data_IF_142280351107
#
_entry.id   IF_142280351107
#
_cell.length_a   1.000
_cell.length_b   1.000
_cell.length_c   1.000
_cell.angle_alpha   90.00
_cell.angle_beta   90.00
_cell.angle_gamma   90.00
#
_symmetry.space_group_name_H-M   'P 1'
#
loop_
_entity.id
_entity.type
_entity.pdbx_description
1 polymer ?
2 polymer ?
3 polymer ?
4 non-polymer ?
5 non-polymer ?
6 non-polymer ?
7 water ?
#
# COMPACT_ATOMS: atom_id res chain seq x y z
N UNK A 1 5.29 -12.49 18.00
CA UNK A 1 5.49 -12.20 16.52
C UNK A 1 4.15 -12.30 15.78
N UNK A 2 3.89 -11.43 14.81
CA UNK A 2 2.63 -11.46 14.00
C UNK A 2 2.69 -12.66 13.07
N UNK A 3 1.67 -13.52 13.07
CA UNK A 3 1.60 -14.73 12.21
C UNK A 3 0.59 -14.46 11.07
N UNK A 4 -0.53 -13.82 11.38
CA UNK A 4 -1.62 -13.57 10.42
C UNK A 4 -2.30 -12.27 10.81
N UNK A 5 -2.96 -11.64 9.84
CA UNK A 5 -3.53 -10.28 9.97
C UNK A 5 -4.78 -10.26 9.13
N UNK A 6 -5.83 -9.67 9.67
CA UNK A 6 -7.01 -9.23 8.90
C UNK A 6 -7.20 -7.71 9.05
N UNK A 7 -7.22 -6.97 7.95
CA UNK A 7 -7.50 -5.52 8.05
C UNK A 7 -8.30 -4.99 6.83
N UNK A 8 -9.01 -3.90 7.07
CA UNK A 8 -9.77 -3.14 6.08
C UNK A 8 -9.24 -1.71 6.03
N UNK A 9 -9.12 -1.20 4.81
CA UNK A 9 -8.84 0.22 4.48
C UNK A 9 -10.13 0.82 3.90
N UNK A 10 -10.65 1.88 4.49
CA UNK A 10 -11.83 2.60 3.94
C UNK A 10 -11.31 3.92 3.39
N UNK A 11 -11.70 4.28 2.20
CA UNK A 11 -11.40 5.60 1.61
C UNK A 11 -12.75 6.24 1.23
N UNK A 12 -13.12 7.33 1.90
CA UNK A 12 -14.31 8.13 1.56
C UNK A 12 -13.88 9.52 1.17
N UNK A 13 -14.33 10.00 0.02
CA UNK A 13 -14.03 11.37 -0.47
C UNK A 13 -15.33 12.17 -0.60
N UNK A 14 -15.23 13.47 -0.38
CA UNK A 14 -16.35 14.44 -0.46
C UNK A 14 -16.73 14.64 -1.94
N UNK A 15 -15.76 14.47 -2.83
CA UNK A 15 -15.87 14.75 -4.28
C UNK A 15 -15.28 13.59 -5.07
N UNK A 16 -16.12 12.78 -5.70
CA UNK A 16 -15.59 11.81 -6.66
C UNK A 16 -14.75 12.48 -7.76
N UNK A 17 -13.68 11.81 -8.17
CA UNK A 17 -12.81 12.17 -9.31
C UNK A 17 -12.46 10.90 -10.04
N UNK A 18 -11.86 10.97 -11.24
CA UNK A 18 -11.49 9.78 -12.00
C UNK A 18 -10.72 8.74 -11.19
N UNK A 19 -11.25 7.53 -11.09
CA UNK A 19 -10.53 6.42 -10.43
C UNK A 19 -10.61 6.52 -8.92
N UNK A 20 -11.42 7.45 -8.43
CA UNK A 20 -11.69 7.56 -6.97
C UNK A 20 -13.21 7.63 -6.81
N UNK A 21 -13.88 6.49 -6.60
CA UNK A 21 -15.28 6.51 -6.19
C UNK A 21 -15.52 7.24 -4.86
N UNK A 22 -16.75 7.58 -4.56
CA UNK A 22 -17.14 8.24 -3.31
C UNK A 22 -16.64 7.39 -2.14
N UNK A 23 -16.76 6.08 -2.21
CA UNK A 23 -16.37 5.23 -1.08
C UNK A 23 -15.84 3.88 -1.60
N UNK A 24 -14.68 3.46 -1.07
CA UNK A 24 -14.11 2.12 -1.33
C UNK A 24 -13.65 1.55 0.01
N UNK A 25 -14.04 0.32 0.28
CA UNK A 25 -13.62 -0.48 1.44
C UNK A 25 -12.98 -1.74 0.86
N UNK A 26 -11.72 -2.01 1.22
CA UNK A 26 -10.97 -3.20 0.78
C UNK A 26 -10.49 -3.96 2.00
N UNK A 27 -10.57 -5.27 1.90
CA UNK A 27 -10.16 -6.27 2.91
C UNK A 27 -8.89 -6.97 2.48
N UNK A 28 -8.02 -7.22 3.44
CA UNK A 28 -6.71 -7.88 3.25
C UNK A 28 -6.56 -8.99 4.27
N UNK A 29 -6.07 -10.16 3.81
CA UNK A 29 -5.62 -11.23 4.71
C UNK A 29 -4.14 -11.39 4.50
N UNK A 30 -3.37 -11.29 5.60
CA UNK A 30 -1.89 -11.30 5.56
C UNK A 30 -1.46 -10.33 4.46
N UNK A 31 -2.11 -9.18 4.33
CA UNK A 31 -1.68 -8.08 3.43
C UNK A 31 -2.30 -8.18 2.01
N UNK A 32 -2.78 -9.42 1.68
CA UNK A 32 -3.25 -9.82 0.32
C UNK A 32 -4.70 -9.35 0.23
N UNK A 33 -5.05 -8.49 -0.77
CA UNK A 33 -6.42 -8.05 -0.94
C UNK A 33 -7.34 -9.22 -1.28
N UNK A 34 -8.50 -9.33 -0.67
CA UNK A 34 -9.36 -10.53 -0.87
C UNK A 34 -10.83 -10.14 -1.05
N UNK A 35 -11.22 -8.95 -0.63
CA UNK A 35 -12.61 -8.47 -0.74
C UNK A 35 -12.65 -6.99 -0.92
N UNK A 36 -13.73 -6.46 -1.49
CA UNK A 36 -13.84 -5.06 -1.89
C UNK A 36 -15.32 -4.66 -1.86
N UNK A 37 -15.62 -3.48 -1.32
CA UNK A 37 -16.93 -2.82 -1.56
C UNK A 37 -16.65 -1.48 -2.23
N UNK A 38 -17.44 -1.07 -3.21
CA UNK A 38 -17.37 0.34 -3.64
C UNK A 38 -18.76 0.90 -3.99
N UNK A 39 -18.87 2.21 -3.90
CA UNK A 39 -20.15 2.96 -4.03
C UNK A 39 -20.66 2.87 -5.47
N UNK A 40 -19.83 2.51 -6.44
CA UNK A 40 -20.30 2.34 -7.85
C UNK A 40 -21.05 1.01 -8.02
N UNK A 41 -20.43 -0.08 -7.62
CA UNK A 41 -20.94 -1.47 -7.77
C UNK A 41 -22.04 -1.75 -6.74
N UNK A 42 -21.85 -1.27 -5.52
CA UNK A 42 -22.88 -1.29 -4.49
C UNK A 42 -22.95 -2.64 -3.80
N UNK A 43 -21.90 -3.46 -3.90
CA UNK A 43 -21.86 -4.87 -3.40
C UNK A 43 -20.47 -5.26 -2.88
N UNK A 44 -20.42 -6.00 -1.79
CA UNK A 44 -19.17 -6.71 -1.40
C UNK A 44 -18.90 -7.78 -2.45
N UNK A 45 -17.69 -7.86 -2.99
CA UNK A 45 -17.32 -8.88 -3.99
C UNK A 45 -15.96 -9.48 -3.70
N UNK A 46 -15.74 -10.74 -4.12
CA UNK A 46 -14.48 -11.45 -3.88
C UNK A 46 -13.38 -10.92 -4.78
N UNK A 47 -12.18 -10.80 -4.25
CA UNK A 47 -10.98 -10.48 -5.05
C UNK A 47 -10.11 -11.73 -5.18
N UNK A 48 -10.37 -12.83 -4.47
CA UNK A 48 -9.58 -14.08 -4.67
C UNK A 48 -10.50 -15.25 -4.97
N UNK A 49 -10.02 -16.21 -5.74
CA UNK A 49 -10.79 -17.45 -5.95
C UNK A 49 -11.08 -18.08 -4.59
N UNK A 50 -10.13 -18.11 -3.67
CA UNK A 50 -10.36 -18.92 -2.45
C UNK A 50 -11.54 -18.36 -1.64
N UNK A 51 -11.67 -17.01 -1.49
CA UNK A 51 -12.84 -16.47 -0.73
C UNK A 51 -14.13 -16.68 -1.54
N UNK A 52 -14.07 -16.56 -2.87
CA UNK A 52 -15.26 -16.88 -3.70
C UNK A 52 -15.72 -18.32 -3.42
N UNK A 53 -14.84 -19.31 -3.43
CA UNK A 53 -15.29 -20.73 -3.34
C UNK A 53 -15.69 -21.09 -1.91
N UNK A 54 -15.21 -20.34 -0.92
CA UNK A 54 -15.48 -20.63 0.52
C UNK A 54 -16.68 -19.84 1.04
N UNK A 55 -16.96 -18.67 0.48
CA UNK A 55 -18.03 -17.77 0.97
C UNK A 55 -19.37 -18.36 0.55
N UNK A 56 -20.47 -17.89 1.16
CA UNK A 56 -21.83 -18.18 0.66
C UNK A 56 -22.51 -16.84 0.35
N UNK A 57 -23.70 -16.86 -0.29
CA UNK A 57 -24.45 -15.64 -0.60
C UNK A 57 -24.57 -14.69 0.61
N UNK A 58 -24.91 -15.23 1.80
CA UNK A 58 -25.24 -14.43 3.01
C UNK A 58 -24.00 -13.69 3.47
N UNK A 59 -22.82 -14.29 3.27
CA UNK A 59 -21.53 -13.60 3.51
C UNK A 59 -21.47 -12.25 2.74
N UNK A 60 -21.65 -12.26 1.41
CA UNK A 60 -21.57 -11.08 0.50
C UNK A 60 -22.68 -10.10 0.88
N UNK A 61 -23.87 -10.62 1.08
CA UNK A 61 -25.10 -9.85 1.37
C UNK A 61 -24.96 -9.04 2.68
N UNK A 62 -24.50 -9.70 3.74
CA UNK A 62 -24.43 -9.10 5.10
C UNK A 62 -23.39 -8.00 5.05
N UNK A 63 -22.33 -8.19 4.27
CA UNK A 63 -21.25 -7.18 4.20
C UNK A 63 -21.67 -6.03 3.25
N UNK A 64 -22.50 -6.32 2.26
CA UNK A 64 -23.06 -5.25 1.40
C UNK A 64 -23.76 -4.24 2.30
N UNK A 65 -24.57 -4.74 3.21
CA UNK A 65 -25.40 -3.87 4.08
C UNK A 65 -24.48 -2.95 4.88
N UNK A 66 -23.37 -3.48 5.41
CA UNK A 66 -22.45 -2.62 6.23
C UNK A 66 -21.72 -1.65 5.32
N UNK A 67 -21.39 -2.06 4.11
CA UNK A 67 -20.71 -1.13 3.20
C UNK A 67 -21.61 0.04 2.83
N UNK A 68 -22.87 -0.26 2.54
CA UNK A 68 -23.91 0.78 2.27
C UNK A 68 -24.07 1.67 3.51
N UNK A 69 -24.09 1.08 4.70
CA UNK A 69 -24.25 1.87 5.92
C UNK A 69 -23.06 2.76 6.13
N UNK A 70 -21.86 2.24 5.85
CA UNK A 70 -20.60 2.98 6.09
C UNK A 70 -20.49 4.14 5.10
N UNK A 71 -20.85 3.92 3.87
CA UNK A 71 -20.88 4.95 2.84
C UNK A 71 -21.69 6.16 3.34
N UNK A 72 -22.88 5.91 3.84
CA UNK A 72 -23.81 6.97 4.29
C UNK A 72 -23.24 7.58 5.57
N UNK A 73 -22.65 6.80 6.46
CA UNK A 73 -22.06 7.43 7.66
C UNK A 73 -20.92 8.38 7.24
N UNK A 74 -20.10 8.00 6.26
CA UNK A 74 -18.94 8.83 5.85
C UNK A 74 -19.42 10.13 5.20
N UNK A 75 -20.47 10.09 4.37
CA UNK A 75 -21.03 11.32 3.78
C UNK A 75 -21.33 12.33 4.92
N UNK A 76 -22.08 11.90 5.92
CA UNK A 76 -22.43 12.68 7.14
C UNK A 76 -21.17 13.09 7.90
N UNK A 77 -20.20 12.19 8.09
CA UNK A 77 -18.95 12.50 8.80
C UNK A 77 -18.18 13.61 8.06
N UNK A 78 -18.10 13.53 6.72
CA UNK A 78 -17.39 14.57 5.94
C UNK A 78 -18.06 15.94 6.14
N UNK A 79 -19.38 16.05 6.10
CA UNK A 79 -20.08 17.35 6.35
C UNK A 79 -19.82 17.80 7.80
N UNK A 80 -19.90 16.89 8.77
CA UNK A 80 -19.61 17.25 10.18
C UNK A 80 -18.23 17.92 10.32
N UNK A 81 -17.18 17.33 9.78
CA UNK A 81 -15.83 17.86 10.03
C UNK A 81 -15.61 19.16 9.26
N UNK A 82 -16.15 19.25 8.06
CA UNK A 82 -16.04 20.50 7.28
C UNK A 82 -16.58 21.63 8.18
N UNK A 83 -17.74 21.42 8.79
CA UNK A 83 -18.46 22.47 9.55
C UNK A 83 -17.68 22.71 10.83
N UNK A 84 -17.12 21.65 11.39
CA UNK A 84 -16.35 21.73 12.65
C UNK A 84 -15.05 22.49 12.43
N UNK A 85 -14.31 22.26 11.35
CA UNK A 85 -13.02 22.99 11.13
C UNK A 85 -13.31 24.29 10.35
N UNK A 86 -14.58 24.65 10.13
CA UNK A 86 -15.01 25.81 9.29
C UNK A 86 -14.15 25.81 8.00
N UNK A 87 -14.06 24.72 7.25
CA UNK A 87 -13.06 24.62 6.14
C UNK A 87 -13.71 25.08 4.84
N UNK A 88 -12.86 25.25 3.83
CA UNK A 88 -13.28 25.39 2.42
C UNK A 88 -14.00 24.12 2.01
N UNK A 89 -14.90 24.27 1.04
CA UNK A 89 -15.55 23.13 0.36
C UNK A 89 -14.57 22.42 -0.55
N UNK A 90 -15.03 21.71 -1.55
CA UNK A 90 -14.12 20.94 -2.40
C UNK A 90 -13.70 19.63 -1.73
N UNK A 91 -12.50 19.15 -2.05
CA UNK A 91 -12.10 17.75 -1.75
C UNK A 91 -11.60 17.61 -0.29
N UNK A 92 -12.23 16.66 0.40
CA UNK A 92 -11.80 16.19 1.74
C UNK A 92 -11.91 14.68 1.78
N UNK A 93 -11.12 14.07 2.67
CA UNK A 93 -10.95 12.61 2.74
C UNK A 93 -10.99 12.17 4.21
N UNK A 94 -11.79 11.15 4.47
CA UNK A 94 -11.77 10.35 5.69
C UNK A 94 -11.31 8.96 5.30
N UNK A 95 -10.26 8.51 5.98
CA UNK A 95 -9.61 7.21 5.82
C UNK A 95 -9.81 6.45 7.12
N UNK A 96 -9.95 5.14 7.02
CA UNK A 96 -9.98 4.27 8.22
C UNK A 96 -9.24 2.99 7.91
N UNK A 97 -8.32 2.62 8.81
CA UNK A 97 -7.68 1.25 8.85
C UNK A 97 -8.18 0.60 10.14
N UNK A 98 -8.67 -0.61 10.06
CA UNK A 98 -8.92 -1.35 11.28
C UNK A 98 -8.65 -2.82 11.03
N UNK A 99 -8.43 -3.55 12.11
CA UNK A 99 -8.29 -5.01 12.01
C UNK A 99 -7.56 -5.62 13.17
N UNK A 100 -7.20 -6.90 13.00
CA UNK A 100 -6.52 -7.73 14.03
C UNK A 100 -5.31 -8.48 13.46
N UNK A 101 -4.45 -8.86 14.39
CA UNK A 101 -3.27 -9.72 14.18
C UNK A 101 -3.32 -10.83 15.23
N UNK A 102 -2.96 -12.03 14.81
CA UNK A 102 -2.76 -13.22 15.66
C UNK A 102 -1.26 -13.39 15.86
N UNK A 103 -0.84 -13.49 17.12
CA UNK A 103 0.60 -13.50 17.47
C UNK A 103 0.99 -14.95 17.66
N UNK A 104 2.27 -15.23 17.77
CA UNK A 104 2.82 -16.58 18.02
C UNK A 104 2.37 -17.09 19.41
N UNK A 105 2.16 -16.23 20.41
CA UNK A 105 1.73 -16.65 21.78
C UNK A 105 0.20 -16.90 21.82
N UNK A 106 -0.46 -16.93 20.66
CA UNK A 106 -1.91 -17.24 20.58
C UNK A 106 -2.75 -16.00 20.82
N UNK A 107 -2.12 -14.88 21.14
CA UNK A 107 -2.77 -13.63 21.58
C UNK A 107 -3.15 -12.80 20.36
N UNK A 108 -4.09 -11.88 20.59
CA UNK A 108 -4.71 -11.02 19.56
C UNK A 108 -4.31 -9.56 19.85
N UNK A 109 -3.85 -8.84 18.84
CA UNK A 109 -3.82 -7.35 18.80
C UNK A 109 -4.90 -6.87 17.81
N UNK A 110 -5.49 -5.71 18.10
CA UNK A 110 -6.45 -5.08 17.18
C UNK A 110 -6.47 -3.58 17.34
N UNK A 111 -6.86 -2.86 16.30
CA UNK A 111 -7.03 -1.40 16.41
C UNK A 111 -7.93 -0.87 15.29
N UNK A 112 -8.36 0.37 15.50
CA UNK A 112 -9.15 1.13 14.52
C UNK A 112 -8.60 2.54 14.53
N UNK A 113 -8.13 3.01 13.38
CA UNK A 113 -7.57 4.38 13.27
C UNK A 113 -8.27 5.10 12.13
N UNK A 114 -8.67 6.32 12.41
CA UNK A 114 -9.31 7.19 11.41
C UNK A 114 -8.37 8.36 11.15
N UNK A 115 -8.31 8.78 9.91
CA UNK A 115 -7.57 9.97 9.50
C UNK A 115 -8.45 10.93 8.72
N UNK A 116 -8.15 12.23 8.83
CA UNK A 116 -8.90 13.29 8.11
C UNK A 116 -7.89 14.20 7.40
N UNK A 117 -7.99 14.32 6.09
CA UNK A 117 -7.14 15.25 5.27
C UNK A 117 -5.69 14.98 5.66
N UNK A 118 -5.32 13.71 5.82
CA UNK A 118 -3.90 13.33 5.90
C UNK A 118 -3.33 13.30 7.31
N UNK A 119 -4.13 13.55 8.34
CA UNK A 119 -3.63 13.48 9.73
C UNK A 119 -4.52 12.58 10.60
N UNK A 120 -3.93 12.08 11.69
CA UNK A 120 -4.62 11.42 12.82
C UNK A 120 -5.86 12.26 13.17
N UNK A 121 -7.01 11.59 13.22
CA UNK A 121 -8.26 12.13 13.80
C UNK A 121 -8.57 11.45 15.13
N UNK A 122 -8.93 10.17 15.11
CA UNK A 122 -9.23 9.40 16.35
C UNK A 122 -8.78 7.95 16.16
N UNK A 123 -8.37 7.32 17.24
CA UNK A 123 -7.79 5.96 17.17
C UNK A 123 -8.20 5.13 18.39
N UNK A 124 -8.20 3.83 18.19
CA UNK A 124 -8.61 2.89 19.26
C UNK A 124 -7.73 1.66 19.16
N UNK A 125 -7.40 1.12 20.32
CA UNK A 125 -6.49 -0.06 20.41
C UNK A 125 -6.99 -0.99 21.52
N UNK A 126 -6.95 -2.30 21.31
CA UNK A 126 -7.32 -3.26 22.38
C UNK A 126 -6.37 -3.12 23.58
N UNK A 127 -5.13 -2.72 23.40
CA UNK A 127 -4.18 -2.54 24.55
C UNK A 127 -4.77 -1.55 25.55
N UNK A 128 -5.14 -0.34 25.14
CA UNK A 128 -5.56 0.75 26.04
C UNK A 128 -7.10 0.77 26.16
N UNK A 129 -7.84 0.39 25.12
CA UNK A 129 -9.29 0.15 25.22
C UNK A 129 -10.12 1.46 25.26
N UNK A 130 -9.51 2.60 24.93
CA UNK A 130 -10.18 3.92 24.88
C UNK A 130 -9.74 4.73 23.65
N UNK A 131 -10.65 5.59 23.22
CA UNK A 131 -10.49 6.42 22.01
C UNK A 131 -9.51 7.53 22.36
N UNK A 132 -8.58 7.72 21.44
CA UNK A 132 -7.55 8.76 21.53
C UNK A 132 -7.87 9.80 20.43
N UNK A 133 -8.00 11.07 20.85
CA UNK A 133 -8.29 12.22 19.97
C UNK A 133 -6.97 12.90 19.66
N UNK A 134 -6.68 13.11 18.37
CA UNK A 134 -5.46 13.79 17.88
C UNK A 134 -5.55 15.32 18.01
N UNK A 135 -6.73 15.96 18.13
CA UNK A 135 -6.84 17.44 18.24
C UNK A 135 -8.18 17.81 18.87
N UNK A 136 -8.54 19.10 18.84
CA UNK A 136 -9.73 19.54 19.59
C UNK A 136 -11.03 19.23 18.81
N UNK A 137 -11.03 19.05 17.48
CA UNK A 137 -12.26 18.65 16.73
C UNK A 137 -12.60 17.18 17.03
N UNK A 138 -11.56 16.35 17.12
CA UNK A 138 -11.65 14.91 17.43
C UNK A 138 -12.10 14.74 18.90
N UNK A 139 -11.77 15.69 19.78
CA UNK A 139 -12.11 15.59 21.21
C UNK A 139 -13.64 15.55 21.34
N UNK A 140 -14.34 16.33 20.53
CA UNK A 140 -15.83 16.33 20.47
C UNK A 140 -16.32 14.93 20.10
N UNK A 141 -15.64 14.27 19.18
CA UNK A 141 -16.07 12.92 18.76
C UNK A 141 -15.80 11.93 19.90
N UNK A 142 -14.61 12.02 20.47
CA UNK A 142 -14.11 11.16 21.57
C UNK A 142 -15.14 11.20 22.70
N UNK A 143 -15.57 12.39 23.12
CA UNK A 143 -16.57 12.58 24.20
C UNK A 143 -17.86 11.89 23.82
N UNK A 144 -18.35 12.07 22.60
CA UNK A 144 -19.65 11.48 22.17
C UNK A 144 -19.50 9.95 22.15
N UNK A 145 -18.38 9.43 21.66
CA UNK A 145 -18.16 7.97 21.49
C UNK A 145 -18.00 7.27 22.84
N UNK A 146 -17.39 7.93 23.83
CA UNK A 146 -17.17 7.40 25.20
C UNK A 146 -18.45 7.40 26.01
N UNK A 147 -19.52 8.08 25.54
CA UNK A 147 -20.77 8.18 26.35
C UNK A 147 -21.34 6.77 26.62
N UNK A 148 -21.48 6.44 27.89
CA UNK A 148 -21.99 5.13 28.42
C UNK A 148 -21.10 3.97 27.94
N UNK A 149 -19.90 4.23 27.48
CA UNK A 149 -19.00 3.19 26.97
C UNK A 149 -19.53 2.41 25.78
N UNK A 150 -20.50 2.93 25.02
CA UNK A 150 -21.18 2.15 23.96
C UNK A 150 -20.25 1.85 22.76
N UNK A 151 -19.63 2.85 22.20
CA UNK A 151 -18.85 2.56 20.98
C UNK A 151 -17.63 1.69 21.33
N UNK A 152 -16.95 1.96 22.43
CA UNK A 152 -15.77 1.16 22.85
C UNK A 152 -16.18 -0.31 23.07
N UNK A 153 -17.37 -0.60 23.60
CA UNK A 153 -17.83 -2.01 23.72
C UNK A 153 -18.01 -2.63 22.32
N UNK A 154 -18.55 -1.94 21.34
CA UNK A 154 -18.73 -2.58 20.02
C UNK A 154 -17.34 -2.80 19.39
N UNK A 155 -16.45 -1.82 19.49
CA UNK A 155 -15.14 -1.92 18.84
C UNK A 155 -14.42 -3.12 19.45
N UNK A 156 -14.50 -3.26 20.77
CA UNK A 156 -13.74 -4.30 21.51
C UNK A 156 -14.29 -5.66 21.07
N UNK A 157 -15.61 -5.85 21.11
CA UNK A 157 -16.16 -7.17 20.73
C UNK A 157 -15.73 -7.49 19.28
N UNK A 158 -15.82 -6.53 18.33
CA UNK A 158 -15.39 -6.78 16.92
C UNK A 158 -13.89 -7.14 16.88
N UNK A 159 -13.02 -6.31 17.41
CA UNK A 159 -11.56 -6.46 17.17
C UNK A 159 -11.02 -7.65 17.96
N UNK A 160 -11.60 -7.99 19.12
CA UNK A 160 -11.02 -8.99 20.04
C UNK A 160 -11.61 -10.37 19.74
N UNK A 161 -12.84 -10.46 19.25
CA UNK A 161 -13.60 -11.73 19.15
C UNK A 161 -13.90 -12.05 17.69
N UNK A 162 -14.67 -11.19 17.01
CA UNK A 162 -15.19 -11.47 15.64
C UNK A 162 -14.04 -11.52 14.63
N UNK A 163 -13.18 -10.52 14.70
CA UNK A 163 -12.08 -10.34 13.75
C UNK A 163 -11.17 -11.57 13.76
N UNK A 164 -10.63 -12.02 14.90
CA UNK A 164 -9.73 -13.18 14.90
C UNK A 164 -10.44 -14.48 14.54
N UNK A 165 -11.72 -14.62 14.87
CA UNK A 165 -12.49 -15.82 14.53
C UNK A 165 -12.55 -15.88 12.99
N UNK A 166 -12.80 -14.74 12.34
CA UNK A 166 -12.99 -14.74 10.87
C UNK A 166 -11.61 -14.89 10.23
N UNK A 167 -10.58 -14.26 10.80
CA UNK A 167 -9.19 -14.44 10.31
C UNK A 167 -8.87 -15.96 10.24
N UNK A 168 -9.20 -16.72 11.27
CA UNK A 168 -8.87 -18.16 11.36
C UNK A 168 -9.62 -18.89 10.24
N UNK A 169 -10.87 -18.51 9.97
CA UNK A 169 -11.65 -19.11 8.86
C UNK A 169 -10.91 -18.86 7.54
N UNK A 170 -10.51 -17.61 7.29
CA UNK A 170 -9.87 -17.20 6.02
C UNK A 170 -8.50 -17.87 5.86
N UNK A 171 -7.76 -18.02 6.95
CA UNK A 171 -6.41 -18.68 6.88
C UNK A 171 -6.59 -20.12 6.38
N UNK A 172 -7.65 -20.77 6.81
CA UNK A 172 -7.98 -22.11 6.33
C UNK A 172 -8.28 -22.06 4.84
N UNK A 173 -9.32 -21.31 4.49
CA UNK A 173 -9.76 -21.05 3.09
C UNK A 173 -8.58 -20.69 2.18
N UNK A 174 -7.60 -19.94 2.66
CA UNK A 174 -6.54 -19.41 1.77
C UNK A 174 -5.23 -20.14 1.94
N UNK A 175 -5.23 -21.29 2.63
CA UNK A 175 -4.00 -21.95 3.14
C UNK A 175 -2.93 -22.03 2.03
N UNK A 176 -3.27 -22.59 0.88
CA UNK A 176 -2.34 -22.78 -0.28
C UNK A 176 -1.63 -21.48 -0.68
N UNK A 177 -2.40 -20.43 -1.02
CA UNK A 177 -1.89 -19.12 -1.50
C UNK A 177 -1.02 -18.52 -0.39
N UNK A 178 -1.52 -18.54 0.83
CA UNK A 178 -0.87 -17.85 1.96
C UNK A 178 0.49 -18.50 2.24
N UNK A 179 0.58 -19.84 2.12
CA UNK A 179 1.76 -20.62 2.59
C UNK A 179 2.89 -20.50 1.57
N UNK A 180 2.58 -20.36 0.28
CA UNK A 180 3.56 -20.50 -0.84
C UNK A 180 4.81 -19.61 -0.65
N UNK A 181 5.97 -20.03 -1.21
CA UNK A 181 7.26 -19.27 -1.25
C UNK A 181 7.86 -19.34 -2.65
N UNK A 182 7.82 -18.23 -3.38
CA UNK A 182 8.58 -18.03 -4.65
C UNK A 182 9.85 -17.26 -4.28
N UNK A 183 11.06 -17.81 -4.55
CA UNK A 183 12.30 -17.08 -4.26
C UNK A 183 12.57 -15.96 -5.29
N UNK A 184 13.35 -14.91 -4.93
CA UNK A 184 13.73 -13.88 -5.90
C UNK A 184 14.63 -14.42 -7.03
N UNK A 185 14.53 -13.80 -8.20
CA UNK A 185 15.52 -13.84 -9.28
C UNK A 185 16.33 -12.58 -9.04
N UNK A 186 17.65 -12.69 -8.80
CA UNK A 186 18.49 -11.51 -8.45
C UNK A 186 19.34 -11.11 -9.67
N UNK A 187 19.47 -9.81 -9.91
CA UNK A 187 20.41 -9.32 -10.95
C UNK A 187 20.99 -8.02 -10.45
N UNK A 188 22.28 -7.81 -10.76
CA UNK A 188 23.03 -6.56 -10.50
C UNK A 188 23.18 -5.78 -11.81
N UNK A 189 22.79 -4.49 -11.84
CA UNK A 189 22.99 -3.58 -13.00
C UNK A 189 23.97 -2.45 -12.67
N UNK A 190 24.57 -1.86 -13.70
CA UNK A 190 25.63 -0.86 -13.53
C UNK A 190 25.58 0.25 -14.57
N UNK A 191 25.22 1.44 -14.12
CA UNK A 191 25.32 2.74 -14.82
C UNK A 191 26.66 3.39 -14.44
N UNK A 192 27.60 3.48 -15.39
CA UNK A 192 28.99 3.95 -15.17
C UNK A 192 29.17 5.40 -15.66
N UNK A 193 28.32 6.35 -15.23
CA UNK A 193 28.21 7.77 -15.75
C UNK A 193 28.72 8.84 -14.75
N UNK A 194 29.29 9.95 -15.27
CA UNK A 194 29.74 11.17 -14.53
C UNK A 194 31.08 10.89 -13.84
N UNK A 195 31.78 9.83 -14.26
CA UNK A 195 32.96 9.27 -13.57
C UNK A 195 32.63 8.31 -12.43
N UNK A 196 31.36 8.13 -12.08
CA UNK A 196 30.91 7.56 -10.77
C UNK A 196 29.97 6.36 -10.99
N UNK A 197 30.50 5.14 -10.93
CA UNK A 197 29.74 3.88 -11.11
C UNK A 197 28.67 3.74 -10.03
N UNK A 198 27.42 3.53 -10.43
CA UNK A 198 26.29 3.21 -9.50
C UNK A 198 25.90 1.73 -9.71
N UNK A 199 25.74 0.98 -8.61
CA UNK A 199 25.52 -0.50 -8.63
C UNK A 199 24.19 -0.87 -7.97
N UNK A 200 23.29 -1.53 -8.71
CA UNK A 200 21.94 -1.83 -8.18
C UNK A 200 21.68 -3.33 -8.19
N UNK A 201 21.38 -3.83 -7.00
CA UNK A 201 21.01 -5.24 -6.74
C UNK A 201 19.49 -5.31 -6.69
N UNK A 202 18.88 -5.91 -7.71
CA UNK A 202 17.41 -5.99 -7.85
C UNK A 202 16.98 -7.41 -7.53
N UNK A 203 16.02 -7.55 -6.62
CA UNK A 203 15.35 -8.83 -6.36
C UNK A 203 13.94 -8.76 -6.97
N UNK A 204 13.69 -9.64 -7.92
CA UNK A 204 12.47 -9.63 -8.73
C UNK A 204 11.58 -10.81 -8.34
N UNK A 205 10.29 -10.60 -8.15
CA UNK A 205 9.31 -11.70 -8.24
C UNK A 205 9.27 -12.61 -7.01
N UNK A 206 9.38 -12.06 -5.77
CA UNK A 206 9.51 -12.86 -4.51
C UNK A 206 8.27 -12.74 -3.62
N UNK A 207 7.96 -13.83 -2.92
CA UNK A 207 6.83 -13.99 -1.99
C UNK A 207 7.21 -14.99 -0.88
N UNK A 208 7.02 -14.65 0.41
CA UNK A 208 6.44 -13.38 0.87
C UNK A 208 7.37 -12.16 0.77
N UNK A 209 7.08 -11.10 1.53
CA UNK A 209 7.70 -9.74 1.40
C UNK A 209 9.05 -9.67 2.10
N UNK A 210 9.29 -10.51 3.10
CA UNK A 210 10.55 -10.54 3.90
C UNK A 210 11.76 -10.94 3.02
N UNK A 211 12.78 -10.10 3.04
CA UNK A 211 14.01 -10.31 2.25
C UNK A 211 15.18 -9.52 2.88
N UNK A 212 16.39 -10.06 2.76
CA UNK A 212 17.66 -9.44 3.17
C UNK A 212 18.46 -9.11 1.91
N UNK A 213 18.79 -7.85 1.67
CA UNK A 213 19.63 -7.48 0.50
C UNK A 213 20.73 -6.54 1.00
N UNK A 214 21.97 -7.02 0.97
CA UNK A 214 23.15 -6.37 1.60
C UNK A 214 24.31 -6.35 0.61
N UNK A 215 24.89 -5.18 0.39
CA UNK A 215 26.17 -5.03 -0.33
C UNK A 215 27.34 -5.34 0.59
N UNK A 216 28.33 -6.06 0.05
CA UNK A 216 29.64 -6.36 0.68
C UNK A 216 30.71 -5.61 -0.08
N UNK A 217 31.75 -5.13 0.62
CA UNK A 217 33.02 -4.64 0.03
C UNK A 217 34.19 -5.42 0.65
N UNK A 218 34.80 -6.29 -0.15
CA UNK A 218 35.60 -7.42 0.33
C UNK A 218 34.90 -8.15 1.46
N UNK A 219 35.56 -8.22 2.63
CA UNK A 219 35.12 -8.94 3.85
C UNK A 219 34.20 -8.07 4.72
N UNK A 220 33.96 -6.82 4.32
CA UNK A 220 33.22 -5.80 5.11
C UNK A 220 31.74 -5.82 4.67
N UNK A 221 30.84 -5.40 5.55
CA UNK A 221 29.43 -5.07 5.19
C UNK A 221 29.40 -3.58 4.83
N UNK A 222 28.59 -3.15 3.86
CA UNK A 222 28.71 -1.80 3.25
C UNK A 222 27.42 -0.95 3.39
N UNK A 223 26.64 -1.17 4.46
CA UNK A 223 25.37 -0.44 4.78
C UNK A 223 25.60 1.07 4.80
N UNK A 224 26.65 1.54 5.48
CA UNK A 224 26.97 3.00 5.60
C UNK A 224 26.82 3.65 4.22
N UNK A 225 27.19 2.94 3.16
CA UNK A 225 27.17 3.46 1.76
C UNK A 225 25.93 2.92 1.00
N UNK A 226 25.19 1.96 1.59
CA UNK A 226 24.04 1.28 0.94
C UNK A 226 22.82 2.19 1.03
N UNK A 227 22.01 2.19 -0.02
CA UNK A 227 20.63 2.71 -0.05
C UNK A 227 19.67 1.59 -0.51
N UNK A 228 18.57 1.35 0.22
CA UNK A 228 17.51 0.37 -0.13
C UNK A 228 16.30 1.10 -0.74
N UNK A 229 15.71 0.59 -1.83
CA UNK A 229 14.32 0.90 -2.23
C UNK A 229 13.30 0.26 -1.29
N UNK A 230 12.03 0.66 -1.35
CA UNK A 230 10.98 -0.01 -0.60
C UNK A 230 10.88 -1.45 -1.07
N UNK A 231 10.22 -2.31 -0.31
CA UNK A 231 9.72 -3.60 -0.84
C UNK A 231 8.34 -3.32 -1.46
N UNK A 232 8.27 -3.25 -2.79
CA UNK A 232 7.13 -2.67 -3.56
C UNK A 232 6.43 -3.80 -4.31
N UNK A 233 5.14 -3.64 -4.65
CA UNK A 233 4.36 -4.71 -5.24
C UNK A 233 4.47 -4.88 -6.77
N UNK A 234 4.52 -6.13 -7.22
CA UNK A 234 4.36 -6.46 -8.66
C UNK A 234 2.86 -6.64 -8.92
N UNK A 235 2.40 -6.55 -10.17
CA UNK A 235 0.97 -6.72 -10.51
C UNK A 235 0.49 -8.13 -10.14
N UNK A 236 1.37 -9.13 -10.14
CA UNK A 236 0.95 -10.55 -10.00
C UNK A 236 0.90 -11.02 -8.54
N UNK A 237 1.08 -10.14 -7.55
CA UNK A 237 0.99 -10.43 -6.11
C UNK A 237 2.36 -10.69 -5.50
N UNK A 238 3.43 -10.72 -6.30
CA UNK A 238 4.83 -10.87 -5.79
C UNK A 238 5.44 -9.50 -5.53
N UNK A 239 6.67 -9.47 -5.08
CA UNK A 239 7.35 -8.26 -4.60
C UNK A 239 8.66 -8.05 -5.35
N UNK A 240 9.09 -6.79 -5.35
CA UNK A 240 10.33 -6.29 -5.96
C UNK A 240 11.06 -5.50 -4.89
N UNK A 241 12.39 -5.49 -4.93
CA UNK A 241 13.19 -4.44 -4.25
C UNK A 241 14.63 -4.45 -4.75
N UNK A 242 15.37 -3.49 -4.22
CA UNK A 242 16.75 -3.15 -4.65
C UNK A 242 17.51 -2.50 -3.50
N UNK A 243 18.80 -2.82 -3.37
CA UNK A 243 19.81 -2.11 -2.55
C UNK A 243 20.83 -1.51 -3.52
N UNK A 244 21.17 -0.26 -3.35
CA UNK A 244 22.09 0.44 -4.29
C UNK A 244 23.35 0.91 -3.53
N UNK A 245 24.42 1.13 -4.29
CA UNK A 245 25.70 1.72 -3.77
C UNK A 245 26.40 2.49 -4.90
N UNK A 246 27.22 3.45 -4.51
CA UNK A 246 28.15 4.20 -5.37
C UNK A 246 29.55 3.63 -5.13
N UNK A 247 30.26 3.34 -6.22
CA UNK A 247 31.62 2.76 -6.22
C UNK A 247 32.46 3.54 -7.24
N UNK A 248 33.78 3.53 -7.08
CA UNK A 248 34.68 4.00 -8.17
C UNK A 248 34.69 2.95 -9.26
N UNK A 249 34.65 3.37 -10.54
CA UNK A 249 34.79 2.44 -11.66
C UNK A 249 35.94 1.44 -11.43
N UNK A 250 37.12 1.92 -11.09
CA UNK A 250 38.30 1.03 -10.85
C UNK A 250 37.96 -0.08 -9.85
N UNK A 251 37.21 0.18 -8.78
CA UNK A 251 37.05 -0.82 -7.68
C UNK A 251 35.77 -1.68 -7.84
N UNK A 252 35.14 -1.69 -9.01
CA UNK A 252 33.78 -2.29 -9.18
C UNK A 252 33.79 -3.76 -8.77
N UNK A 253 34.95 -4.42 -8.86
CA UNK A 253 35.02 -5.89 -8.67
C UNK A 253 35.13 -6.24 -7.17
N UNK A 254 35.24 -5.23 -6.29
CA UNK A 254 35.35 -5.47 -4.83
C UNK A 254 33.99 -5.69 -4.18
N UNK A 255 32.93 -5.43 -4.92
CA UNK A 255 31.57 -5.32 -4.36
C UNK A 255 30.73 -6.51 -4.83
N UNK A 256 29.98 -7.12 -3.92
CA UNK A 256 29.00 -8.17 -4.28
C UNK A 256 27.78 -8.04 -3.36
N UNK A 257 26.65 -8.52 -3.84
CA UNK A 257 25.32 -8.37 -3.22
C UNK A 257 25.01 -9.73 -2.59
N UNK A 258 24.55 -9.74 -1.33
CA UNK A 258 24.05 -10.97 -0.64
C UNK A 258 22.54 -10.83 -0.48
N UNK A 259 21.79 -11.88 -0.82
CA UNK A 259 20.31 -11.91 -0.74
C UNK A 259 19.85 -13.21 -0.09
N UNK A 260 19.14 -13.12 1.03
CA UNK A 260 18.42 -14.28 1.64
C UNK A 260 16.90 -14.05 1.57
N UNK A 261 16.17 -15.12 1.32
CA UNK A 261 14.69 -15.16 1.30
C UNK A 261 14.23 -16.56 1.70
N UNK A 262 13.10 -16.68 2.41
CA UNK A 262 12.51 -17.99 2.73
C UNK A 262 12.36 -19.06 1.63
N UNK A 263 12.28 -18.66 0.36
CA UNK A 263 12.12 -19.58 -0.79
C UNK A 263 13.46 -20.07 -1.30
N UNK A 264 14.53 -19.58 -0.65
CA UNK A 264 15.96 -19.85 -0.95
C UNK A 264 16.45 -21.12 -0.25
N UNK A 265 16.89 -22.16 -0.99
CA UNK A 265 17.71 -23.22 -0.40
C UNK A 265 18.81 -22.67 0.51
N UNK A 266 19.65 -21.75 0.03
CA UNK A 266 20.66 -21.05 0.87
C UNK A 266 20.79 -19.61 0.39
N UNK A 267 21.24 -18.65 1.26
CA UNK A 267 21.65 -17.31 0.81
C UNK A 267 22.47 -17.26 -0.48
N UNK A 268 22.10 -16.36 -1.39
CA UNK A 268 22.71 -16.19 -2.73
C UNK A 268 23.64 -14.98 -2.81
N UNK A 269 24.53 -14.96 -3.80
CA UNK A 269 25.60 -13.96 -3.98
C UNK A 269 25.70 -13.55 -5.45
N UNK A 270 25.83 -12.25 -5.69
CA UNK A 270 25.65 -11.65 -7.03
C UNK A 270 26.62 -10.48 -7.17
N UNK A 271 27.06 -10.26 -8.40
CA UNK A 271 28.02 -9.21 -8.76
C UNK A 271 27.64 -8.68 -10.13
N UNK A 272 28.14 -7.48 -10.46
CA UNK A 272 27.96 -6.88 -11.80
C UNK A 272 28.67 -7.81 -12.79
N UNK A 273 27.96 -8.33 -13.79
CA UNK A 273 28.59 -9.14 -14.89
C UNK A 273 28.42 -8.35 -16.19
N UNK A 274 29.24 -7.31 -16.46
CA UNK A 274 29.16 -6.60 -17.74
C UNK A 274 29.37 -7.52 -18.95
N UNK B 16 -14.75 29.50 19.78
CA UNK B 16 -13.76 30.27 18.93
C UNK B 16 -14.40 30.53 17.55
N UNK B 17 -13.81 31.46 16.78
CA UNK B 17 -14.22 31.80 15.39
C UNK B 17 -13.04 31.45 14.45
N UNK B 18 -12.68 30.16 14.33
CA UNK B 18 -11.46 29.75 13.58
C UNK B 18 -11.84 29.12 12.23
N UNK B 19 -11.01 29.38 11.21
CA UNK B 19 -11.23 28.93 9.81
C UNK B 19 -9.95 28.17 9.43
N UNK B 20 -10.00 26.82 9.39
CA UNK B 20 -8.80 25.95 9.21
C UNK B 20 -8.55 25.74 7.71
N UNK B 21 -7.28 25.79 7.34
CA UNK B 21 -6.80 25.57 5.96
C UNK B 21 -6.40 24.10 5.84
N UNK B 22 -6.78 23.45 4.73
CA UNK B 22 -6.64 22.01 4.41
C UNK B 22 -5.31 21.40 4.92
N UNK B 23 -4.18 22.09 4.72
CA UNK B 23 -2.79 21.68 5.12
C UNK B 23 -1.97 21.36 3.85
N UNK B 24 -0.64 21.52 3.89
CA UNK B 24 0.25 21.45 2.69
C UNK B 24 0.16 20.05 2.03
N UNK B 25 -0.02 20.01 0.71
CA UNK B 25 0.01 18.73 -0.02
C UNK B 25 1.38 18.09 0.11
N UNK B 26 1.46 16.79 -0.08
CA UNK B 26 2.74 16.05 -0.21
C UNK B 26 2.78 15.50 -1.64
N UNK B 27 3.88 15.77 -2.29
CA UNK B 27 4.17 15.40 -3.69
C UNK B 27 4.52 13.92 -3.70
N UNK B 28 4.18 13.24 -4.80
CA UNK B 28 4.37 11.81 -4.89
C UNK B 28 5.84 11.43 -5.06
N UNK B 29 6.22 10.27 -4.55
CA UNK B 29 7.52 9.61 -4.79
C UNK B 29 7.16 8.50 -5.81
N UNK B 30 8.05 8.16 -6.71
CA UNK B 30 7.80 7.26 -7.87
C UNK B 30 8.92 6.23 -7.91
N UNK B 31 8.59 4.96 -7.83
CA UNK B 31 9.53 3.87 -8.14
C UNK B 31 9.12 3.27 -9.48
N UNK B 32 10.07 3.11 -10.39
CA UNK B 32 9.83 2.48 -11.71
C UNK B 32 10.64 1.17 -11.78
N UNK B 33 10.00 0.05 -12.04
CA UNK B 33 10.68 -1.27 -12.01
C UNK B 33 9.93 -2.27 -12.88
N UNK B 34 10.65 -3.22 -13.48
CA UNK B 34 10.06 -4.29 -14.29
C UNK B 34 9.74 -5.46 -13.37
N UNK B 35 8.76 -6.29 -13.71
CA UNK B 35 8.50 -7.57 -12.99
C UNK B 35 9.72 -8.48 -13.00
N UNK B 36 10.42 -8.55 -14.13
CA UNK B 36 11.56 -9.48 -14.40
C UNK B 36 12.72 -8.72 -15.00
N UNK B 37 13.92 -9.26 -14.83
CA UNK B 37 15.14 -8.75 -15.51
C UNK B 37 14.82 -8.71 -17.01
N UNK B 38 15.03 -7.54 -17.61
CA UNK B 38 14.89 -7.25 -19.04
C UNK B 38 15.72 -8.27 -19.85
N UNK B 39 15.08 -8.90 -20.83
CA UNK B 39 15.68 -9.73 -21.91
C UNK B 39 15.09 -9.20 -23.23
N UNK B 40 15.91 -8.89 -24.26
CA UNK B 40 15.42 -8.26 -25.52
C UNK B 40 14.40 -9.20 -26.14
N UNK B 41 13.33 -8.64 -26.71
CA UNK B 41 12.22 -9.37 -27.34
C UNK B 41 11.36 -10.16 -26.36
N UNK B 42 11.69 -10.22 -25.06
CA UNK B 42 10.84 -10.95 -24.07
C UNK B 42 9.92 -9.97 -23.34
N UNK B 43 8.64 -10.32 -23.40
CA UNK B 43 7.51 -9.57 -22.82
C UNK B 43 7.68 -9.55 -21.31
N UNK B 44 7.25 -8.47 -20.68
CA UNK B 44 7.62 -8.06 -19.30
C UNK B 44 6.52 -7.12 -18.81
N UNK B 45 6.61 -6.63 -17.57
CA UNK B 45 5.62 -5.66 -17.01
C UNK B 45 6.40 -4.49 -16.42
N UNK B 46 6.18 -3.31 -16.98
CA UNK B 46 6.71 -2.05 -16.45
C UNK B 46 5.77 -1.53 -15.36
N UNK B 47 6.29 -1.35 -14.14
CA UNK B 47 5.55 -0.86 -12.98
C UNK B 47 6.01 0.53 -12.60
N UNK B 48 5.03 1.33 -12.22
CA UNK B 48 5.25 2.66 -11.63
C UNK B 48 4.51 2.66 -10.30
N UNK B 49 5.22 2.65 -9.19
CA UNK B 49 4.62 2.61 -7.85
C UNK B 49 4.71 4.01 -7.28
N UNK B 50 3.54 4.63 -7.09
CA UNK B 50 3.43 6.05 -6.67
C UNK B 50 2.96 6.11 -5.20
N UNK B 51 3.77 6.73 -4.36
CA UNK B 51 3.59 6.75 -2.89
C UNK B 51 3.74 8.17 -2.35
N UNK B 52 3.36 8.34 -1.09
CA UNK B 52 3.73 9.51 -0.27
C UNK B 52 2.85 10.69 -0.51
N UNK B 53 1.78 10.57 -1.29
CA UNK B 53 1.09 11.79 -1.79
C UNK B 53 -0.21 12.03 -1.04
N UNK B 54 -0.56 13.33 -0.96
CA UNK B 54 -1.80 13.94 -0.45
C UNK B 54 -2.01 15.27 -1.16
N UNK B 55 -3.21 15.61 -1.68
CA UNK B 55 -4.35 14.68 -1.74
C UNK B 55 -4.22 13.60 -2.84
N UNK B 56 -5.26 12.73 -2.97
CA UNK B 56 -5.15 11.49 -3.74
C UNK B 56 -5.28 11.56 -5.27
N UNK B 57 -5.72 12.69 -5.81
CA UNK B 57 -5.75 12.95 -7.27
C UNK B 57 -4.34 12.96 -7.87
N UNK B 58 -4.06 12.04 -8.79
CA UNK B 58 -2.83 12.12 -9.63
C UNK B 58 -3.21 11.90 -11.10
N UNK B 59 -2.40 12.45 -12.00
CA UNK B 59 -2.38 11.96 -13.40
C UNK B 59 -1.05 11.28 -13.71
N UNK B 60 -1.17 10.08 -14.26
CA UNK B 60 -0.05 9.21 -14.58
C UNK B 60 -0.12 8.77 -16.03
N UNK B 61 1.03 8.74 -16.69
CA UNK B 61 1.16 8.20 -18.06
C UNK B 61 2.41 7.36 -18.06
N UNK B 62 2.38 6.29 -18.82
CA UNK B 62 3.54 5.40 -19.05
C UNK B 62 3.89 5.56 -20.52
N UNK B 63 5.10 6.08 -20.82
CA UNK B 63 5.45 6.61 -22.16
C UNK B 63 6.63 5.83 -22.70
N UNK B 64 6.54 5.45 -23.96
CA UNK B 64 7.63 4.84 -24.75
C UNK B 64 7.98 5.86 -25.84
N UNK B 65 9.19 6.44 -25.74
CA UNK B 65 9.67 7.54 -26.61
C UNK B 65 8.62 8.64 -26.62
N UNK B 66 8.07 8.96 -25.47
CA UNK B 66 7.14 10.09 -25.31
C UNK B 66 5.72 9.75 -25.71
N UNK B 67 5.42 8.51 -26.13
CA UNK B 67 4.08 8.11 -26.65
C UNK B 67 3.43 7.22 -25.62
N UNK B 68 2.12 7.39 -25.33
CA UNK B 68 1.42 6.53 -24.38
C UNK B 68 1.32 5.02 -24.77
N UNK B 69 1.80 4.20 -23.80
CA UNK B 69 1.98 2.74 -23.97
C UNK B 69 0.61 2.11 -23.85
N UNK B 70 0.20 1.23 -24.80
CA UNK B 70 -1.13 0.63 -24.79
C UNK B 70 -1.33 -0.38 -23.66
N UNK B 71 -2.53 -0.45 -23.10
CA UNK B 71 -2.84 -1.48 -22.09
C UNK B 71 -2.57 -1.02 -20.69
N UNK B 72 -2.38 0.27 -20.43
CA UNK B 72 -2.10 0.73 -19.05
C UNK B 72 -3.20 0.26 -18.07
N UNK B 73 -2.82 -0.38 -16.94
CA UNK B 73 -3.74 -0.77 -15.83
C UNK B 73 -3.36 0.03 -14.58
N UNK B 74 -4.34 0.52 -13.83
CA UNK B 74 -4.09 1.22 -12.54
C UNK B 74 -4.78 0.37 -11.48
N UNK B 75 -4.01 0.13 -10.44
CA UNK B 75 -4.47 -0.61 -9.26
C UNK B 75 -5.35 0.24 -8.36
N UNK B 76 -5.64 -0.35 -7.20
CA UNK B 76 -6.51 0.21 -6.15
C UNK B 76 -5.72 1.28 -5.41
N UNK B 77 -6.42 2.29 -4.95
CA UNK B 77 -5.87 3.33 -4.10
C UNK B 77 -5.73 2.77 -2.68
N UNK B 78 -4.53 2.82 -2.11
CA UNK B 78 -4.43 2.57 -0.66
C UNK B 78 -3.66 3.72 -0.04
N UNK B 79 -3.21 3.55 1.21
CA UNK B 79 -2.52 4.57 2.01
C UNK B 79 -1.69 3.91 3.11
N UNK B 80 -0.73 4.63 3.64
CA UNK B 80 0.23 4.11 4.63
C UNK B 80 -0.17 4.63 6.03
N UNK B 81 0.67 4.39 7.04
CA UNK B 81 0.37 4.73 8.47
C UNK B 81 0.28 6.25 8.63
N UNK B 82 0.99 6.99 7.79
CA UNK B 82 0.99 8.47 7.81
C UNK B 82 -0.17 9.01 6.99
N UNK B 83 -1.02 8.14 6.41
CA UNK B 83 -2.24 8.54 5.68
C UNK B 83 -1.84 9.08 4.32
N UNK B 84 -0.64 8.75 3.85
CA UNK B 84 -0.19 9.12 2.50
C UNK B 84 -0.70 8.07 1.49
N UNK B 85 -1.22 8.54 0.35
CA UNK B 85 -1.82 7.68 -0.69
C UNK B 85 -0.70 6.98 -1.46
N UNK B 86 -1.01 5.78 -1.95
CA UNK B 86 -0.13 5.03 -2.86
C UNK B 86 -0.93 4.29 -3.91
N UNK B 87 -0.37 4.15 -5.11
CA UNK B 87 -1.03 3.49 -6.25
C UNK B 87 0.00 2.87 -7.19
N UNK B 88 -0.31 1.67 -7.62
CA UNK B 88 0.51 0.91 -8.59
C UNK B 88 -0.12 1.10 -9.94
N UNK B 89 0.64 1.62 -10.88
CA UNK B 89 0.21 1.72 -12.30
C UNK B 89 1.16 0.82 -13.08
N UNK B 90 0.67 0.05 -14.04
CA UNK B 90 1.53 -0.96 -14.73
C UNK B 90 1.01 -1.19 -16.14
N UNK B 91 1.88 -1.77 -16.97
CA UNK B 91 1.58 -2.01 -18.40
C UNK B 91 2.51 -3.09 -18.96
N UNK B 92 2.01 -4.02 -19.79
CA UNK B 92 2.89 -4.95 -20.50
C UNK B 92 3.86 -4.15 -21.38
N UNK B 93 5.10 -4.58 -21.52
CA UNK B 93 6.02 -3.97 -22.50
C UNK B 93 7.05 -4.98 -22.94
N UNK B 94 7.74 -4.70 -24.05
CA UNK B 94 9.00 -5.39 -24.42
C UNK B 94 10.10 -4.36 -24.27
N UNK B 95 11.02 -4.57 -23.31
CA UNK B 95 12.12 -3.64 -23.09
C UNK B 95 13.09 -3.80 -24.27
N UNK B 96 13.58 -2.67 -24.75
CA UNK B 96 14.62 -2.57 -25.81
C UNK B 96 15.72 -1.62 -25.34
N UNK B 97 16.85 -1.63 -26.03
CA UNK B 97 18.00 -0.80 -25.58
C UNK B 97 17.81 0.58 -26.21
N UNK B 98 17.24 0.61 -27.41
CA UNK B 98 17.03 1.83 -28.24
C UNK B 98 15.98 2.74 -27.59
N UNK B 99 15.05 2.25 -26.76
CA UNK B 99 13.87 3.09 -26.42
C UNK B 99 13.92 3.60 -24.98
N UNK B 100 13.27 4.73 -24.77
CA UNK B 100 13.12 5.44 -23.47
C UNK B 100 11.70 5.22 -22.94
N UNK B 101 11.59 4.49 -21.83
CA UNK B 101 10.37 4.24 -21.06
C UNK B 101 10.32 5.18 -19.84
N UNK B 102 9.29 6.03 -19.75
CA UNK B 102 9.14 6.96 -18.62
C UNK B 102 7.77 6.80 -17.95
N UNK B 103 7.72 7.02 -16.64
CA UNK B 103 6.48 7.20 -15.89
C UNK B 103 6.32 8.70 -15.69
N UNK B 104 5.33 9.33 -16.29
CA UNK B 104 5.08 10.78 -16.08
C UNK B 104 3.90 11.00 -15.11
N UNK B 105 4.12 11.81 -14.08
CA UNK B 105 3.22 11.98 -12.92
C UNK B 105 2.95 13.47 -12.67
N UNK B 106 1.67 13.87 -12.67
CA UNK B 106 1.16 15.23 -12.31
C UNK B 106 0.40 15.16 -10.98
N UNK B 107 0.60 16.17 -10.12
CA UNK B 107 -0.07 16.31 -8.80
C UNK B 107 -0.24 17.80 -8.49
N UNK B 108 -1.29 18.15 -7.74
CA UNK B 108 -1.57 19.51 -7.16
C UNK B 108 -0.28 20.19 -6.70
N UNK B 109 0.52 19.51 -5.90
CA UNK B 109 1.69 20.11 -5.21
C UNK B 109 2.77 20.46 -6.21
N UNK B 110 2.68 19.91 -7.41
CA UNK B 110 3.74 19.94 -8.44
C UNK B 110 3.37 21.01 -9.45
N UNK B 111 4.19 22.06 -9.63
CA UNK B 111 3.85 23.11 -10.60
C UNK B 111 3.87 22.57 -12.06
N UNK B 112 4.68 21.53 -12.30
CA UNK B 112 4.86 20.84 -13.61
C UNK B 112 4.84 19.33 -13.38
N UNK B 113 4.31 18.54 -14.33
CA UNK B 113 4.44 17.09 -14.29
C UNK B 113 5.93 16.71 -14.36
N UNK B 114 6.27 15.53 -13.85
CA UNK B 114 7.67 15.07 -13.69
C UNK B 114 7.76 13.63 -14.22
N UNK B 115 8.75 13.37 -15.08
CA UNK B 115 9.02 12.06 -15.71
C UNK B 115 10.09 11.31 -14.89
N UNK B 116 9.87 10.03 -14.71
CA UNK B 116 10.78 9.10 -14.06
C UNK B 116 11.03 7.98 -15.07
N UNK B 117 12.30 7.77 -15.36
CA UNK B 117 12.76 6.95 -16.48
C UNK B 117 13.02 5.55 -15.94
N UNK B 118 12.61 4.53 -16.66
CA UNK B 118 13.01 3.15 -16.28
C UNK B 118 14.47 2.97 -16.66
N UNK B 119 15.31 2.79 -15.65
CA UNK B 119 16.75 2.44 -15.84
C UNK B 119 16.82 0.96 -16.20
N UNK B 120 17.12 0.61 -17.47
CA UNK B 120 17.11 -0.78 -17.92
C UNK B 120 18.16 -1.67 -17.24
N UNK B 121 17.74 -2.88 -16.90
CA UNK B 121 18.31 -3.77 -15.87
C UNK B 121 18.84 -4.98 -16.62
N UNK B 122 19.09 -4.79 -17.92
CA UNK B 122 19.68 -5.80 -18.83
C UNK B 122 21.01 -6.22 -18.22
N UNK C 1 -14.11 -10.17 7.99
CA UNK C 1 -15.58 -9.96 7.91
C UNK C 1 -15.86 -8.51 8.26
N UNK C 2 -16.28 -7.77 7.24
CA UNK C 2 -16.41 -6.30 7.26
C UNK C 2 -17.75 -5.97 7.88
N UNK C 3 -17.88 -6.14 9.18
CA UNK C 3 -19.17 -5.88 9.85
C UNK C 3 -18.96 -4.80 10.88
N UNK C 4 -17.84 -4.07 10.83
CA UNK C 4 -17.68 -2.93 11.75
C UNK C 4 -17.97 -1.69 10.91
N UNK C 5 -19.24 -1.31 10.90
CA UNK C 5 -19.72 -0.09 10.21
C UNK C 5 -18.98 1.06 10.87
N UNK C 6 -18.53 2.01 10.08
CA UNK C 6 -18.07 3.33 10.56
C UNK C 6 -19.17 3.95 11.45
N UNK C 7 -18.72 4.57 12.51
CA UNK C 7 -19.60 5.35 13.42
C UNK C 7 -19.43 6.81 13.00
N UNK C 8 -20.52 7.58 12.98
CA UNK C 8 -20.44 8.97 12.50
C UNK C 8 -19.68 9.81 13.53
N UNK C 9 -18.90 10.79 13.08
CA UNK C 9 -18.08 11.64 14.00
C UNK C 9 -18.99 12.57 14.83
X LIG D 1 -0.11 12.55 6.77
X LIG E 1 -3.51 -3.81 11.80
X LIG F 1 -7.20 7.52 -13.17
X LIG F 1 -5.98 7.48 -12.24
X LIG F 1 -5.61 8.78 -11.83
X LIG F 1 -6.30 6.67 -11.01
X LIG F 1 -4.79 6.84 -12.94
X LIG F 1 -4.57 7.53 -14.30
X LIG F 1 -4.16 8.90 -14.14
X LIG F 1 -3.50 6.73 -15.04
#
# INVERSE_FOLDING_TARGET
MVLHSLHYLDVAVSEPSPGIPQFVAMGFVDGIPFTRYDSERGRMEPLTEWIKDSADPEYWDSQTQIGVGSQHVYARSLETLRERYNQSGGLHTVLRVYGCELLSDGSVRGSERFGYDGRDFISFDLESGRFMAADSAAEITRRRWEHEGIVAERQTNYLKHECPEWLQKYVGYGQKELERKEPPDVHVSGKEEHGTLILSCHAYGFYPKTIAVNWMKGDEIWDQETEWGGVVPNSDGTFHTWARIEALPEEREQYRCRVEHPGMPEPGIFAWEPT
MHHHHHHSSGVDLGTENLYFQSMAGEAPKVEVYARSRAEEGKENILHCFITGFHPPKIDVELLKNGEPMPGVTYGDLSFNDKWQFQRLVYVPFIPTREDIFTCRVAHSTMPEPRSYRWEPDF
YMTLQAVTF
MG MG
CL CL
MPD C1 C2 O2 CM C3 C4 O4 C5
#
